data_IF_067523119180
#
_entry.id   IF_067523119180
#
_cell.length_a   1.000
_cell.length_b   1.000
_cell.length_c   1.000
_cell.angle_alpha   90.00
_cell.angle_beta   90.00
_cell.angle_gamma   90.00
#
_symmetry.space_group_name_H-M   'P 1'
#
loop_
_entity.id
_entity.type
_entity.pdbx_description
1 polymer ?
#
# COMPACT_ATOMS: atom_id res chain seq x y z
N UNK A 1 -56.11 19.82 25.08
CA UNK A 1 -55.79 20.42 23.61
C UNK A 1 -54.33 21.42 23.67
N UNK A 2 -53.42 20.04 22.93
CA UNK A 2 -52.29 20.99 22.24
C UNK A 2 -51.58 19.81 21.32
N UNK A 3 -51.94 19.03 20.07
CA UNK A 3 -51.41 18.82 19.21
C UNK A 3 -50.22 19.88 18.44
N UNK A 4 -49.21 19.36 17.92
CA UNK A 4 -48.73 19.91 16.92
C UNK A 4 -46.66 20.78 17.37
N UNK A 5 -46.47 19.68 18.21
CA UNK A 5 -44.62 20.04 17.94
C UNK A 5 -44.15 18.66 16.92
N UNK A 6 -43.93 19.08 15.44
CA UNK A 6 -43.57 17.97 14.65
C UNK A 6 -43.03 19.19 13.61
N UNK A 7 -42.01 18.45 13.07
CA UNK A 7 -41.33 19.05 11.61
C UNK A 7 -40.64 20.21 11.62
N UNK A 8 -39.28 20.60 11.98
CA UNK A 8 -38.81 21.57 11.42
C UNK A 8 -36.64 21.13 11.98
N UNK A 9 -36.22 19.87 11.30
CA UNK A 9 -34.81 19.56 12.33
C UNK A 9 -34.31 18.66 10.79
N UNK A 10 -34.58 19.22 9.62
CA UNK A 10 -33.52 18.13 8.30
C UNK A 10 -33.46 19.24 7.67
N UNK A 11 -32.81 20.11 7.49
CA UNK A 11 -31.63 20.69 6.05
C UNK A 11 -30.93 21.72 6.78
N UNK A 12 -29.94 20.63 6.88
CA UNK A 12 -28.57 21.30 7.26
C UNK A 12 -27.55 20.66 7.47
N UNK A 13 -27.25 19.35 5.98
CA UNK A 13 -26.53 18.56 5.77
C UNK A 13 -26.30 18.43 4.27
N UNK A 14 -25.90 19.19 3.60
CA UNK A 14 -25.77 19.39 2.58
C UNK A 14 -24.77 20.54 1.86
N UNK A 15 -23.31 20.79 2.81
CA UNK A 15 -22.45 21.64 2.06
C UNK A 15 -20.87 20.52 3.12
N UNK A 16 -21.17 19.53 2.29
CA UNK A 16 -19.83 18.75 2.01
C UNK A 16 -18.99 19.29 0.66
N UNK A 17 -18.39 20.81 1.17
CA UNK A 17 -17.67 20.70 0.14
C UNK A 17 -16.49 19.99 0.19
N UNK A 18 -16.16 19.00 -1.13
CA UNK A 18 -15.05 18.22 -1.28
C UNK A 18 -13.80 19.53 -0.84
N UNK A 19 -13.17 19.30 0.09
CA UNK A 19 -12.48 19.79 0.38
C UNK A 19 -11.18 19.40 -0.29
N UNK A 20 -10.98 19.38 -1.52
CA UNK A 20 -9.19 19.20 -2.12
C UNK A 20 -8.46 19.29 -0.72
N UNK A 21 -7.90 18.22 -0.49
CA UNK A 21 -6.71 18.30 0.53
C UNK A 21 -5.58 19.16 -0.11
N UNK A 22 -5.40 20.10 0.25
CA UNK A 22 -4.23 21.12 -0.70
C UNK A 22 -3.10 21.04 0.59
N UNK A 23 -2.43 19.99 0.11
CA UNK A 23 -1.40 19.41 0.97
C UNK A 23 0.19 20.10 0.40
N UNK A 24 0.27 21.33 1.12
CA UNK A 24 0.76 22.29 -0.64
C UNK A 24 1.55 22.92 0.66
N UNK A 25 3.33 22.80 1.10
CA UNK A 25 3.74 24.10 1.82
C UNK A 25 3.84 25.60 1.41
N UNK A 26 3.33 25.28 0.58
CA UNK A 26 3.26 27.02 -0.05
C UNK A 26 1.84 27.18 -0.81
N UNK A 27 0.85 28.46 0.02
CA UNK A 27 -0.84 28.78 -0.40
C UNK A 27 -0.66 28.84 -1.69
N UNK A 28 0.80 29.61 -2.60
CA UNK A 28 0.47 30.74 -3.93
C UNK A 28 1.28 29.43 -5.32
N UNK A 29 1.71 28.36 -4.95
CA UNK A 29 2.23 27.71 -5.52
C UNK A 29 0.98 26.46 -6.43
N UNK A 30 0.39 27.09 -7.83
CA UNK A 30 -0.84 26.40 -8.52
C UNK A 30 0.28 25.51 -8.66
N UNK A 31 -0.14 23.97 -8.64
CA UNK A 31 -0.50 22.96 -9.30
C UNK A 31 -0.75 22.54 -10.25
N UNK A 32 0.48 22.40 -11.44
CA UNK A 32 0.07 21.56 -12.86
C UNK A 32 -0.61 20.54 -12.88
N UNK A 33 -1.45 20.28 -13.96
CA UNK A 33 -1.97 18.87 -14.18
C UNK A 33 -1.85 18.70 -15.80
N UNK A 34 -1.50 17.69 -15.68
CA UNK A 34 -1.45 16.77 -17.32
C UNK A 34 -2.26 16.06 -17.36
N UNK A 35 -3.58 15.92 -18.29
CA UNK A 35 -4.35 14.69 -18.43
C UNK A 35 -4.05 14.35 -19.71
N UNK A 36 -4.07 12.78 -19.03
CA UNK A 36 -3.80 11.78 -20.27
C UNK A 36 -4.58 10.97 -20.63
N UNK A 37 -5.47 11.43 -21.26
CA UNK A 37 -7.18 11.15 -21.57
C UNK A 37 -7.66 9.81 -22.53
N UNK A 38 -8.49 9.03 -23.07
CA UNK A 38 -8.73 7.80 -23.59
C UNK A 38 -8.14 7.71 -24.98
N UNK A 39 -7.98 9.33 -25.54
CA UNK A 39 -7.53 9.54 -26.89
C UNK A 39 -6.06 9.22 -26.86
N UNK A 40 -5.10 9.04 -25.98
CA UNK A 40 -3.72 8.01 -25.89
C UNK A 40 -4.49 6.82 -25.91
N UNK A 41 -3.74 5.75 -26.42
CA UNK A 41 -3.80 4.56 -26.58
C UNK A 41 -2.55 3.91 -25.80
N UNK A 42 -2.48 2.53 -25.59
CA UNK A 42 -1.32 2.25 -25.03
C UNK A 42 -0.59 1.22 -26.39
N UNK A 43 0.69 1.44 -26.29
CA UNK A 43 1.85 0.76 -27.24
C UNK A 43 1.82 -0.18 -26.67
N UNK A 44 1.86 -1.74 -27.18
CA UNK A 44 1.83 -2.80 -26.48
C UNK A 44 3.30 -3.13 -27.31
N UNK A 45 4.28 -3.68 -26.43
CA UNK A 45 5.12 -4.14 -26.91
C UNK A 45 5.33 -5.77 -26.63
N UNK A 46 4.56 -6.93 -27.48
CA UNK A 46 4.56 -8.30 -26.85
C UNK A 46 5.78 -8.96 -26.85
N UNK A 47 6.96 -8.57 -27.48
CA UNK A 47 8.32 -9.48 -27.47
C UNK A 47 8.78 -9.23 -25.92
N UNK A 48 9.11 -7.55 -25.62
CA UNK A 48 9.41 -7.11 -24.35
C UNK A 48 8.80 -7.21 -23.50
N UNK A 49 6.99 -7.36 -23.61
CA UNK A 49 6.27 -7.84 -22.44
C UNK A 49 6.08 -6.38 -22.04
N UNK A 50 6.08 -5.33 -22.90
CA UNK A 50 5.67 -3.80 -22.41
C UNK A 50 4.85 -3.37 -22.63
N UNK A 51 3.64 -2.25 -22.05
CA UNK A 51 3.05 -1.73 -22.17
C UNK A 51 3.24 -0.13 -22.17
N UNK A 52 3.11 0.61 -23.09
CA UNK A 52 3.69 1.99 -22.79
C UNK A 52 2.56 3.13 -23.04
N UNK A 53 2.18 3.79 -22.33
CA UNK A 53 1.24 5.22 -22.55
C UNK A 53 1.38 6.66 -22.37
N UNK A 54 2.01 7.66 -23.73
CA UNK A 54 2.19 8.59 -23.12
C UNK A 54 2.03 9.82 -23.81
N UNK A 55 2.04 10.66 -23.25
CA UNK A 55 1.45 12.04 -23.58
C UNK A 55 2.60 13.03 -23.53
N UNK A 56 2.89 14.48 -24.23
CA UNK A 56 3.38 15.49 -23.67
C UNK A 56 2.49 16.86 -22.90
N UNK A 57 3.76 17.52 -22.15
CA UNK A 57 2.80 18.79 -21.67
C UNK A 57 2.10 19.86 -22.69
N UNK A 58 3.45 19.57 -23.92
CA UNK A 58 3.16 20.81 -24.37
C UNK A 58 4.34 21.75 -24.52
N UNK A 59 5.19 21.69 -23.76
CA UNK A 59 6.69 22.32 -22.90
C UNK A 59 7.51 21.30 -23.32
N UNK A 60 7.38 20.56 -24.03
CA UNK A 60 8.57 20.01 -24.41
C UNK A 60 8.81 19.25 -23.49
N UNK A 61 7.90 18.65 -22.43
CA UNK A 61 7.93 17.02 -21.62
C UNK A 61 7.54 16.07 -22.21
N UNK A 62 7.89 15.19 -22.13
CA UNK A 62 6.63 14.01 -22.42
C UNK A 62 6.75 13.17 -20.76
N UNK A 63 5.59 12.45 -20.70
CA UNK A 63 5.52 11.62 -19.72
C UNK A 63 4.72 10.31 -20.06
N UNK A 64 5.64 9.04 -20.01
CA UNK A 64 5.25 7.97 -20.16
C UNK A 64 5.38 7.15 -19.21
N UNK A 65 3.84 6.63 -18.81
CA UNK A 65 3.57 5.05 -18.12
C UNK A 65 3.75 3.77 -18.72
N UNK A 66 4.82 2.90 -18.15
CA UNK A 66 5.48 1.85 -18.60
C UNK A 66 4.45 0.90 -17.69
N UNK A 67 4.32 -0.05 -18.00
CA UNK A 67 4.04 -1.25 -17.40
C UNK A 67 4.44 -2.84 -18.32
N UNK A 68 4.79 -3.57 -17.00
CA UNK A 68 5.55 -5.33 -17.72
C UNK A 68 5.15 -6.15 -17.01
N UNK A 69 3.60 -6.46 -16.20
CA UNK A 69 2.94 -6.87 -15.59
C UNK A 69 3.57 -7.58 -13.98
N UNK A 70 4.49 -6.75 -13.85
CA UNK A 70 5.10 -7.00 -12.74
C UNK A 70 5.47 -5.30 -11.74
N UNK A 71 5.70 -4.37 -11.88
CA UNK A 71 5.81 -2.91 -12.07
C UNK A 71 5.06 -2.40 -12.78
N UNK A 72 4.99 -0.83 -12.42
CA UNK A 72 4.54 0.57 -13.09
C UNK A 72 5.64 1.12 -13.27
N UNK A 73 6.05 1.56 -14.18
CA UNK A 73 7.30 2.67 -14.25
C UNK A 73 6.83 4.28 -14.84
N UNK A 74 7.22 5.14 -14.42
CA UNK A 74 6.45 6.40 -14.95
C UNK A 74 8.16 6.85 -15.31
N UNK A 75 8.48 7.39 -16.10
CA UNK A 75 9.48 8.53 -16.34
C UNK A 75 8.83 9.73 -17.74
N UNK A 76 10.19 10.57 -17.47
CA UNK A 76 9.81 11.88 -17.99
C UNK A 76 11.28 11.82 -18.79
N UNK A 77 10.45 12.32 -20.51
CA UNK A 77 11.58 12.61 -21.40
C UNK A 77 11.65 13.59 -22.46
N UNK A 78 12.58 13.92 -23.00
CA UNK A 78 12.30 14.99 -24.13
C UNK A 78 11.33 15.09 -25.29
N UNK A 79 11.23 13.79 -25.70
CA UNK A 79 11.38 13.11 -27.32
C UNK A 79 9.90 12.05 -26.66
N UNK A 80 9.28 12.00 -28.01
CA UNK A 80 8.26 11.08 -28.09
C UNK A 80 8.36 9.65 -27.78
N UNK A 81 9.35 9.31 -28.36
CA UNK A 81 9.88 7.73 -27.99
C UNK A 81 10.62 7.68 -26.54
N UNK A 82 11.15 8.44 -25.80
CA UNK A 82 11.59 8.22 -24.50
C UNK A 82 13.04 7.91 -24.72
N UNK A 83 13.89 8.44 -26.03
CA UNK A 83 15.04 8.25 -25.54
C UNK A 83 16.10 8.89 -24.95
N UNK A 84 15.12 10.12 -24.99
CA UNK A 84 16.19 11.09 -23.88
C UNK A 84 15.49 11.43 -22.75
N UNK A 85 15.73 10.65 -21.79
CA UNK A 85 15.36 10.75 -20.95
C UNK A 85 15.65 12.34 -19.85
N UNK A 86 14.84 12.93 -19.18
CA UNK A 86 14.63 14.22 -18.72
C UNK A 86 15.67 13.85 -17.35
N UNK A 87 16.50 14.63 -16.80
CA UNK A 87 17.23 14.63 -15.48
C UNK A 87 16.85 15.64 -14.74
N UNK A 88 16.54 15.32 -13.54
CA UNK A 88 15.77 16.38 -12.32
C UNK A 88 17.22 16.86 -11.49
N UNK A 89 17.02 17.41 -10.86
CA UNK A 89 18.28 17.70 -9.43
C UNK A 89 17.29 16.93 -8.14
N UNK A 90 16.53 17.16 -8.50
CA UNK A 90 15.52 16.99 -7.48
C UNK A 90 14.07 16.22 -7.50
N UNK A 91 13.93 14.61 -7.65
CA UNK A 91 12.90 14.52 -8.27
C UNK A 91 11.78 13.53 -6.92
N UNK A 92 10.81 14.10 -6.52
CA UNK A 92 9.87 13.70 -5.33
C UNK A 92 8.32 13.05 -6.22
N UNK A 93 8.38 12.52 -5.11
CA UNK A 93 6.52 11.59 -5.66
C UNK A 93 6.11 11.55 -4.40
N UNK A 94 4.96 12.44 -4.62
CA UNK A 94 4.01 13.04 -3.61
C UNK A 94 2.86 11.63 -3.49
N UNK A 95 2.38 11.66 -4.52
CA UNK A 95 1.56 11.00 -4.19
C UNK A 95 1.02 9.89 -5.59
N UNK A 96 0.26 8.77 -5.11
CA UNK A 96 -0.25 7.53 -6.19
C UNK A 96 -1.57 7.15 -5.59
N UNK A 97 -2.64 7.64 -6.66
CA UNK A 97 -3.81 7.79 -6.79
C UNK A 97 -4.28 6.85 -7.24
N UNK A 98 -5.44 6.13 -7.14
CA UNK A 98 -6.15 4.87 -8.23
C UNK A 98 -7.70 5.21 -7.60
N UNK A 99 -8.19 6.12 -8.86
CA UNK A 99 -9.73 6.57 -8.36
C UNK A 99 -9.76 7.68 -7.36
N UNK A 100 -9.10 8.57 -7.34
CA UNK A 100 -8.54 9.71 -6.20
C UNK A 100 -8.46 9.12 -4.56
N UNK A 101 -7.97 7.80 -4.43
CA UNK A 101 -7.73 6.98 -3.27
C UNK A 101 -6.31 6.84 -3.48
N UNK A 102 -5.68 7.35 -2.35
CA UNK A 102 -4.20 6.86 -2.30
C UNK A 102 -4.32 5.48 -2.17
N UNK A 103 -3.08 4.75 -3.09
CA UNK A 103 -2.66 3.11 -3.46
C UNK A 103 -2.19 3.07 -2.01
N UNK A 104 -2.39 1.83 -1.58
CA UNK A 104 -2.22 1.08 -0.36
C UNK A 104 -0.57 0.72 -0.27
N UNK A 105 0.11 0.55 -1.57
CA UNK A 105 1.23 0.28 -2.07
C UNK A 105 2.22 1.35 -1.67
N UNK A 106 1.76 2.52 -2.20
CA UNK A 106 2.59 3.56 -2.15
C UNK A 106 2.69 4.12 -1.11
N UNK A 107 1.24 4.20 0.15
CA UNK A 107 1.41 4.57 1.46
C UNK A 107 2.23 3.08 1.73
N UNK A 108 2.23 2.21 1.66
CA UNK A 108 3.47 1.48 2.30
C UNK A 108 4.80 1.40 2.34
N UNK A 109 4.78 2.04 0.27
CA UNK A 109 6.49 2.46 0.13
C UNK A 109 6.78 3.87 1.12
N UNK A 110 5.92 4.82 1.93
CA UNK A 110 6.21 6.17 2.38
C UNK A 110 6.85 5.60 3.67
N UNK A 111 6.53 4.61 3.75
CA UNK A 111 6.03 4.04 5.81
C UNK A 111 7.66 3.40 6.05
N UNK A 112 7.87 3.27 4.70
CA UNK A 112 8.90 1.79 4.82
C UNK A 112 10.61 2.27 4.02
N UNK A 113 10.74 3.63 3.44
CA UNK A 113 11.69 4.19 3.39
C UNK A 113 12.53 3.77 4.81
N UNK A 114 13.96 4.08 4.43
CA UNK A 114 15.02 3.73 4.94
C UNK A 114 15.64 5.24 5.68
N UNK A 115 15.04 6.09 5.24
CA UNK A 115 14.49 7.83 5.97
C UNK A 115 13.51 8.29 6.22
N UNK A 116 12.80 8.07 6.93
CA UNK A 116 11.20 8.71 7.14
C UNK A 116 10.89 10.24 6.73
N UNK A 117 10.11 10.11 5.58
CA UNK A 117 10.09 11.03 4.50
C UNK A 117 8.28 11.26 4.49
N UNK A 118 7.89 12.28 4.38
CA UNK A 118 6.52 12.65 3.85
C UNK A 118 6.26 12.27 2.58
N UNK A 119 7.26 11.86 1.50
CA UNK A 119 7.17 11.40 0.23
C UNK A 119 8.26 10.68 -0.29
N UNK A 120 8.04 10.40 -1.76
CA UNK A 120 9.78 8.97 -2.04
C UNK A 120 10.05 10.68 -2.78
N UNK A 121 11.46 10.73 -2.07
CA UNK A 121 12.42 11.40 -2.86
C UNK A 121 13.43 9.98 -3.83
N UNK A 122 14.22 10.94 -4.39
CA UNK A 122 15.29 10.39 -5.19
C UNK A 122 16.10 10.13 -4.25
N UNK A 123 16.50 9.01 -4.23
CA UNK A 123 18.31 8.39 -3.38
C UNK A 123 17.51 7.97 -2.13
N UNK A 124 16.30 8.13 -1.79
CA UNK A 124 15.82 7.63 -0.94
C UNK A 124 15.86 5.76 -1.36
N UNK A 125 16.22 4.59 0.10
CA UNK A 125 15.75 3.57 -0.44
C UNK A 125 14.57 2.79 0.11
N UNK A 126 13.60 2.56 -0.37
CA UNK A 126 12.34 1.72 -0.15
C UNK A 126 12.85 0.35 0.27
N UNK A 127 12.59 -0.55 1.40
CA UNK A 127 12.89 -1.13 1.61
C UNK A 127 12.39 -2.81 0.26
N UNK A 128 13.64 -4.04 0.10
CA UNK A 128 13.24 -4.59 -1.12
C UNK A 128 12.93 -3.93 -2.81
N UNK A 129 13.71 -2.43 -2.61
CA UNK A 129 13.29 -1.83 -3.73
C UNK A 129 11.97 -2.17 -4.03
N UNK A 130 10.77 -1.79 -3.49
CA UNK A 130 9.51 -2.06 -4.33
C UNK A 130 9.14 -0.47 -4.43
N UNK A 131 10.02 0.27 -4.17
CA UNK A 131 9.37 1.72 -4.84
C UNK A 131 10.79 2.50 -5.27
N UNK A 132 11.45 2.82 -6.56
CA UNK A 132 12.35 3.42 -6.32
C UNK A 132 12.58 4.65 -7.47
N UNK A 133 13.01 5.47 -6.79
CA UNK A 133 13.02 7.18 -7.46
C UNK A 133 14.43 7.46 -8.06
N UNK A 134 14.56 7.63 -9.80
CA UNK A 134 15.92 8.06 -9.93
C UNK A 134 15.79 9.33 -10.94
N UNK A 135 16.31 10.42 -9.92
CA UNK A 135 16.64 11.70 -10.63
C UNK A 135 16.94 12.13 -12.10
N UNK A 136 18.00 11.17 -11.97
CA UNK A 136 19.16 11.16 -13.29
C UNK A 136 18.58 10.64 -14.64
N UNK A 137 17.46 9.73 -14.33
CA UNK A 137 16.46 8.81 -15.61
C UNK A 137 14.94 9.67 -15.55
N UNK A 138 14.82 10.64 -14.81
CA UNK A 138 13.46 10.68 -14.48
C UNK A 138 12.22 10.11 -14.24
N UNK A 139 13.11 8.90 -13.62
CA UNK A 139 11.83 8.01 -13.48
C UNK A 139 11.42 7.53 -12.31
N UNK A 140 10.02 7.21 -12.21
CA UNK A 140 9.81 6.29 -10.80
C UNK A 140 9.40 4.92 -10.89
N UNK A 141 9.32 4.08 -10.73
CA UNK A 141 9.68 2.68 -10.25
C UNK A 141 8.83 1.86 -9.03
N UNK A 142 7.43 1.46 -9.29
CA UNK A 142 7.01 0.53 -8.20
C UNK A 142 6.16 -0.88 -8.64
N UNK A 143 6.88 -1.26 -7.63
CA UNK A 143 6.42 -3.08 -7.99
C UNK A 143 5.30 -3.57 -7.49
N UNK A 144 4.77 -3.80 -8.22
CA UNK A 144 3.16 -3.92 -8.33
C UNK A 144 2.74 -5.07 -7.42
N UNK A 145 2.03 -5.13 -5.74
CA UNK A 145 1.77 -6.48 -5.58
C UNK A 145 0.17 -6.83 -6.10
N UNK A 146 -0.54 -8.08 -5.75
CA UNK A 146 -1.49 -8.31 -6.01
C UNK A 146 -2.79 -7.61 -6.35
N UNK A 147 -3.03 -6.85 -5.08
CA UNK A 147 -3.71 -5.98 -4.70
C UNK A 147 -4.19 -4.65 -5.31
N UNK A 148 -2.34 -4.38 -5.54
CA UNK A 148 -2.49 -2.83 -6.52
C UNK A 148 -2.91 -3.21 -8.16
N UNK A 149 -2.12 -4.50 -8.30
CA UNK A 149 -2.78 -4.56 -9.62
C UNK A 149 -4.19 -4.89 -10.15
N UNK A 150 -4.67 -5.74 -8.54
CA UNK A 150 -6.45 -5.64 -9.02
C UNK A 150 -7.13 -4.37 -9.03
N UNK A 151 -6.49 -3.69 -8.18
CA UNK A 151 -7.04 -1.92 -8.38
C UNK A 151 -6.91 -1.27 -9.77
N UNK A 152 -6.07 -1.46 -10.45
CA UNK A 152 -4.84 -0.95 -11.73
C UNK A 152 -6.35 -1.41 -12.91
N UNK A 153 -6.31 -3.03 -12.67
CA UNK A 153 -7.17 -3.41 -13.62
C UNK A 153 -8.97 -3.12 -13.85
N UNK A 154 -9.86 -2.70 -12.14
CA UNK A 154 -10.72 -2.41 -12.31
C UNK A 154 -10.83 -0.58 -12.04
N UNK A 155 -9.68 -0.17 -12.42
CA UNK A 155 -9.88 1.61 -11.66
C UNK A 155 -10.24 2.42 -13.12
N UNK A 156 -10.20 3.47 -12.88
CA UNK A 156 -10.59 4.10 -14.01
C UNK A 156 -9.73 5.33 -14.38
N UNK A 157 -9.14 5.79 -13.53
CA UNK A 157 -8.19 6.85 -13.08
C UNK A 157 -6.60 6.96 -12.12
N UNK A 158 -6.03 7.10 -13.19
CA UNK A 158 -4.14 7.18 -12.18
C UNK A 158 -3.72 8.44 -11.89
N UNK A 159 -3.62 8.54 -10.66
CA UNK A 159 -2.99 10.15 -10.43
C UNK A 159 -1.60 9.72 -10.17
N UNK A 160 -0.72 9.93 -10.66
CA UNK A 160 0.85 10.33 -9.87
C UNK A 160 1.12 11.67 -10.04
N UNK A 161 1.20 11.87 -8.76
CA UNK A 161 2.13 13.28 -8.25
C UNK A 161 3.46 13.71 -8.19
N UNK A 162 4.16 14.26 -8.97
CA UNK A 162 5.47 14.50 -9.08
C UNK A 162 5.77 15.45 -8.99
N UNK A 163 7.21 15.98 -8.50
CA UNK A 163 7.71 17.24 -7.80
C UNK A 163 9.24 17.27 -8.55
N UNK A 164 9.80 17.86 -9.61
CA UNK A 164 10.55 17.99 -10.01
C UNK A 164 11.61 19.16 -9.07
N UNK A 165 10.85 19.95 -8.61
CA UNK A 165 11.73 21.08 -8.04
C UNK A 165 10.57 21.61 -7.23
N UNK A 166 9.92 22.79 -7.59
CA UNK A 166 9.35 24.03 -6.85
C UNK A 166 7.37 23.46 -6.64
N UNK A 167 7.37 23.58 -7.99
CA UNK A 167 5.98 23.10 -8.56
C UNK A 167 5.42 21.23 -9.31
N UNK A 168 4.13 21.32 -8.22
CA UNK A 168 3.79 20.08 -7.97
C UNK A 168 3.32 19.80 -9.74
N UNK A 169 3.47 18.52 -9.95
CA UNK A 169 2.54 18.57 -11.15
C UNK A 169 1.79 17.04 -10.89
N UNK A 170 0.30 16.96 -10.90
CA UNK A 170 -0.48 15.88 -11.25
C UNK A 170 -0.74 15.48 -12.66
N UNK A 171 0.13 13.69 -12.74
CA UNK A 171 -0.37 13.08 -14.05
C UNK A 171 -1.32 12.48 -14.10
N UNK A 172 -2.46 12.76 -14.54
CA UNK A 172 -3.72 12.18 -14.39
C UNK A 172 -4.21 11.16 -15.58
N UNK A 173 -3.69 9.90 -15.83
CA UNK A 173 -4.15 8.91 -16.79
C UNK A 173 -5.32 8.27 -16.49
N UNK A 174 -6.43 8.40 -17.91
CA UNK A 174 -6.99 7.85 -17.80
C UNK A 174 -7.07 6.00 -17.90
N UNK A 175 -7.54 5.16 -17.14
CA UNK A 175 -6.56 3.51 -17.74
C UNK A 175 -8.24 2.87 -17.68
N UNK A 176 -8.95 3.29 -17.74
CA UNK A 176 -10.26 2.38 -18.10
C UNK A 176 -9.94 1.67 -19.13
N UNK A 177 -9.22 1.27 -19.60
CA UNK A 177 -8.56 0.68 -20.36
C UNK A 177 -7.56 -0.48 -20.69
N UNK A 178 -7.18 -0.45 -18.93
CA UNK A 178 -5.79 -1.20 -18.63
C UNK A 178 -6.21 -2.71 -18.35
N UNK A 179 -7.28 -3.21 -17.77
CA UNK A 179 -7.17 -4.71 -18.20
C UNK A 179 -7.37 -5.10 -19.24
N UNK A 180 -8.06 -4.63 -20.60
CA UNK A 180 -8.36 -5.10 -21.90
C UNK A 180 -6.31 -5.14 -21.80
N UNK A 181 -5.89 -4.41 -22.19
CA UNK A 181 -4.31 -4.15 -22.37
C UNK A 181 -3.25 -4.72 -21.89
N UNK A 182 -3.70 -5.63 -20.24
CA UNK A 182 -3.24 -6.43 -19.51
C UNK A 182 -3.50 -7.48 -19.91
N UNK A 183 -4.77 -8.14 -20.49
CA UNK A 183 -5.25 -9.19 -21.26
C UNK A 183 -4.48 -9.04 -23.04
N UNK A 184 -4.37 -8.33 -23.72
CA UNK A 184 -3.87 -8.09 -24.74
C UNK A 184 -2.18 -8.40 -24.59
N UNK A 185 -1.65 -7.67 -23.68
CA UNK A 185 -0.51 -8.23 -23.72
C UNK A 185 0.45 -9.89 -23.37
N UNK A 186 -0.60 -10.14 -22.39
CA UNK A 186 -0.34 -11.87 -22.07
C UNK A 186 -1.08 -12.44 -23.01
N UNK A 187 -1.92 -12.19 -23.89
CA UNK A 187 -2.29 -13.31 -25.21
C UNK A 187 -0.99 -13.76 -26.22
N UNK A 188 -1.60 -15.07 -25.91
CA UNK A 188 -0.58 -15.95 -26.59
C UNK A 188 -0.76 -15.79 -28.08
N UNK A 189 0.30 -15.85 -28.84
CA UNK A 189 0.61 -15.54 -30.02
C UNK A 189 -0.38 -17.01 -31.09
N UNK A 190 -1.35 -16.50 -31.69
CA UNK A 190 -1.91 -17.45 -32.41
C UNK A 190 -1.37 -18.51 -33.31
N UNK A 191 -1.28 -19.71 -32.60
CA UNK A 191 -0.46 -20.72 -34.05
C UNK A 191 -0.88 -20.79 -34.82
N UNK A 192 -0.10 -20.09 -36.38
CA UNK A 192 -0.63 -20.56 -37.73
C UNK A 192 -0.79 -21.94 -37.98
N UNK A 193 -2.15 -22.34 -37.81
CA UNK A 193 -2.17 -23.63 -38.19
C UNK A 193 -1.63 -24.19 -39.28
N UNK A 194 -0.31 -25.32 -39.86
CA UNK A 194 -0.31 -25.90 -40.73
C UNK A 194 -1.09 -26.86 -41.02
N UNK A 195 -1.47 -26.62 -42.61
CA UNK A 195 -2.29 -27.91 -43.22
C UNK A 195 -1.35 -28.86 -43.56
N UNK A 196 -2.26 -30.19 -43.13
CA UNK A 196 -1.50 -31.36 -43.28
C UNK A 196 -2.57 -32.25 -44.88
N UNK A 197 -2.05 -32.82 -45.47
CA UNK A 197 -3.05 -33.14 -46.85
C UNK A 197 -3.39 -34.86 -46.37
N UNK A 198 -4.26 -35.25 -46.88
CA UNK A 198 -5.29 -36.75 -47.03
C UNK A 198 -4.43 -37.47 -47.82
N UNK A 199 -4.57 -38.84 -47.42
CA UNK A 199 -4.42 -39.80 -48.11
C UNK A 199 -5.03 -41.13 -47.95
N UNK A 200 -5.57 -41.54 -48.58
CA UNK A 200 -6.61 -42.91 -48.91
C UNK A 200 -5.74 -43.98 -49.07
N UNK A 201 -6.12 -45.40 -49.01
CA UNK A 201 -5.53 -46.88 -49.03
C UNK A 201 -6.65 -47.59 -48.48
N UNK A 202 -6.79 -48.51 -49.82
CA UNK A 202 -7.93 -49.55 -49.54
C UNK A 202 -7.88 -51.02 -48.69
N UNK A 203 -8.86 -51.42 -48.48
CA UNK A 203 -9.59 -52.26 -47.50
C UNK A 203 -8.79 -54.04 -47.83
N UNK A 204 -8.35 -54.45 -46.90
CA UNK A 204 -8.93 -56.07 -46.57
C UNK A 204 -9.89 -56.35 -45.54
N UNK A 205 -11.11 -56.99 -45.82
CA UNK A 205 -12.03 -56.79 -44.59
C UNK A 205 -11.88 -57.95 -43.77
N UNK A 206 -10.93 -57.87 -43.02
CA UNK A 206 -10.77 -58.86 -41.57
C UNK A 206 -11.61 -57.60 -40.31
N UNK A 207 -11.95 -58.83 -39.97
CA UNK A 207 -12.62 -57.80 -38.76
C UNK A 207 -11.94 -57.51 -37.69
N UNK A 208 -12.26 -56.08 -36.98
CA UNK A 208 -11.23 -55.37 -36.61
C UNK A 208 -11.46 -55.76 -35.30
N UNK A 209 -10.48 -55.63 -34.44
CA UNK A 209 -10.86 -55.60 -32.86
C UNK A 209 -10.08 -54.41 -32.29
N UNK A 210 -10.48 -53.83 -31.00
CA UNK A 210 -9.82 -53.08 -29.97
C UNK A 210 -9.50 -53.28 -29.19
N UNK A 211 -8.02 -52.83 -28.88
CA UNK A 211 -7.59 -52.80 -27.44
C UNK A 211 -7.37 -51.14 -26.87
N UNK A 212 -8.58 -51.24 -25.35
CA UNK A 212 -8.89 -50.09 -24.96
C UNK A 212 -8.06 -50.45 -23.63
N UNK A 213 -8.05 -48.92 -22.45
CA UNK A 213 -7.34 -48.74 -21.51
C UNK A 213 -8.46 -48.95 -20.52
N UNK A 214 -7.48 -48.55 -19.29
CA UNK A 214 -8.82 -49.23 -17.79
C UNK A 214 -9.60 -48.03 -17.68
N UNK A 215 -10.83 -47.95 -17.31
CA UNK A 215 -11.87 -47.04 -17.18
C UNK A 215 -11.30 -45.93 -16.64
N UNK A 216 -9.84 -45.97 -15.86
CA UNK A 216 -9.72 -44.60 -15.27
C UNK A 216 -8.80 -43.55 -15.90
N UNK A 217 -8.63 -44.13 -17.23
CA UNK A 217 -7.39 -43.37 -18.59
C UNK A 217 -8.38 -43.19 -19.86
N UNK A 218 -9.46 -42.80 -19.13
CA UNK A 218 -10.69 -42.44 -20.54
C UNK A 218 -9.90 -41.45 -21.79
N UNK A 219 -8.71 -40.80 -21.39
CA UNK A 219 -7.93 -39.90 -22.23
C UNK A 219 -7.39 -40.61 -23.37
N UNK A 220 -6.93 -41.89 -23.02
CA UNK A 220 -5.71 -42.81 -23.49
C UNK A 220 -6.94 -42.97 -25.20
N UNK A 221 -6.34 -43.13 -26.03
CA UNK A 221 -7.28 -43.77 -27.19
C UNK A 221 -7.16 -45.33 -26.97
N UNK A 222 -7.64 -45.96 -28.02
CA UNK A 222 -7.56 -47.40 -27.82
C UNK A 222 -7.54 -47.76 -29.46
N UNK A 223 -6.27 -49.25 -29.24
CA UNK A 223 -5.79 -49.48 -30.47
C UNK A 223 -6.43 -50.25 -31.01
N UNK A 224 -6.74 -49.98 -32.58
CA UNK A 224 -7.21 -50.99 -33.41
C UNK A 224 -6.28 -52.14 -34.34
N UNK A 225 -6.39 -53.26 -34.37
CA UNK A 225 -5.88 -53.93 -34.79
C UNK A 225 -7.14 -54.98 -35.67
N UNK A 226 -6.33 -56.31 -36.50
CA UNK A 226 -6.67 -57.19 -36.79
C UNK A 226 -7.61 -58.64 -35.82
N UNK A 227 -8.57 -58.85 -35.85
CA UNK A 227 -8.76 -60.35 -34.88
C UNK A 227 -8.25 -61.44 -35.28
N UNK A 228 -7.72 -61.83 -36.34
CA UNK A 228 -7.03 -62.65 -36.43
C UNK A 228 -5.58 -62.79 -36.20
N UNK A 229 -5.01 -61.83 -35.98
CA UNK A 229 -3.53 -61.45 -35.87
C UNK A 229 -3.46 -61.70 -34.31
N UNK A 230 -2.75 -62.77 -33.31
CA UNK A 230 -2.22 -62.79 -32.29
C UNK A 230 -1.14 -62.00 -32.02
N UNK A 231 -0.21 -61.61 -32.89
CA UNK A 231 1.15 -60.94 -32.77
C UNK A 231 0.50 -59.28 -32.49
N UNK A 232 -0.32 -58.84 -33.41
CA UNK A 232 -1.05 -57.81 -33.54
C UNK A 232 -2.17 -57.39 -31.99
N UNK A 233 -2.64 -57.68 -31.86
CA UNK A 233 -3.51 -57.62 -30.41
C UNK A 233 -2.54 -57.97 -29.64
N UNK A 234 -1.20 -58.47 -29.28
CA UNK A 234 -0.07 -58.23 -28.21
C UNK A 234 0.83 -57.00 -28.51
N UNK A 235 0.85 -56.52 -29.31
CA UNK A 235 1.24 -55.22 -29.51
C UNK A 235 0.68 -54.36 -28.96
N UNK A 236 -1.20 -54.37 -29.63
CA UNK A 236 -1.37 -53.23 -29.09
C UNK A 236 -2.00 -53.17 -27.67
N UNK A 237 -2.01 -54.19 -26.97
CA UNK A 237 -2.05 -54.02 -26.07
C UNK A 237 -0.68 -53.87 -25.27
N UNK A 238 0.35 -53.93 -25.49
CA UNK A 238 1.81 -53.27 -24.68
C UNK A 238 2.11 -52.05 -25.07
N UNK A 239 1.12 -51.81 -26.15
CA UNK A 239 1.35 -50.10 -26.34
C UNK A 239 -0.14 -49.30 -25.68
N UNK A 240 -0.83 -49.48 -25.65
CA UNK A 240 -1.63 -49.68 -24.57
C UNK A 240 -1.26 -49.41 -23.03
N UNK A 241 -0.74 -50.54 -22.55
CA UNK A 241 0.16 -50.66 -21.21
C UNK A 241 1.33 -49.11 -21.22
N UNK A 242 1.91 -49.10 -22.58
CA UNK A 242 3.00 -48.26 -22.70
C UNK A 242 2.41 -46.94 -22.51
N UNK A 243 1.22 -46.83 -22.53
CA UNK A 243 0.57 -45.07 -22.48
C UNK A 243 0.01 -45.27 -21.09
N UNK A 244 -0.57 -45.89 -20.81
CA UNK A 244 -0.57 -45.96 -19.33
C UNK A 244 0.03 -45.46 -18.25
N UNK A 245 1.07 -46.48 -18.61
CA UNK A 245 2.59 -46.23 -17.40
C UNK A 245 2.86 -44.57 -17.97
N UNK A 246 2.64 -44.22 -18.99
CA UNK A 246 3.56 -42.86 -19.28
C UNK A 246 2.60 -41.99 -18.51
N UNK A 247 1.11 -41.97 -18.87
CA UNK A 247 0.23 -41.20 -18.13
C UNK A 247 0.33 -41.26 -16.51
N UNK A 248 0.24 -42.63 -16.08
CA UNK A 248 0.62 -42.83 -15.04
C UNK A 248 1.93 -41.97 -14.11
N UNK A 249 2.67 -41.62 -14.58
CA UNK A 249 4.35 -41.12 -14.78
C UNK A 249 3.84 -39.85 -14.27
N UNK A 250 2.96 -39.12 -15.45
CA UNK A 250 2.46 -37.74 -15.69
C UNK A 250 1.66 -37.49 -14.34
N UNK A 251 0.89 -37.92 -14.58
CA UNK A 251 -0.28 -37.63 -12.95
C UNK A 251 0.53 -37.99 -11.62
N UNK A 252 1.64 -38.91 -11.37
CA UNK A 252 2.34 -38.73 -10.06
C UNK A 252 3.63 -37.48 -10.09
N UNK A 253 4.04 -37.19 -11.16
CA UNK A 253 4.70 -36.19 -10.96
C UNK A 253 3.58 -34.81 -10.74
N UNK A 254 2.49 -34.50 -11.47
CA UNK A 254 1.80 -33.43 -10.76
C UNK A 254 1.19 -33.84 -9.38
N UNK A 255 0.92 -34.64 -9.23
CA UNK A 255 1.12 -34.89 -7.29
C UNK A 255 1.69 -34.86 -6.59
N UNK A 256 3.04 -34.71 -6.90
CA UNK A 256 4.28 -34.49 -6.24
C UNK A 256 4.42 -33.22 -5.95
N UNK A 257 4.29 -32.47 -7.33
CA UNK A 257 4.41 -31.07 -7.32
C UNK A 257 3.45 -30.22 -6.72
N UNK A 258 2.05 -30.47 -6.33
CA UNK A 258 0.59 -30.21 -5.54
C UNK A 258 1.11 -30.33 -4.55
N UNK A 259 1.82 -31.76 -3.86
CA UNK A 259 1.97 -31.52 -2.48
C UNK A 259 3.35 -30.44 -2.18
N UNK A 260 4.58 -30.65 -3.19
CA UNK A 260 5.85 -29.59 -2.63
C UNK A 260 4.96 -27.83 -2.74
N UNK A 261 3.74 -27.81 -3.29
CA UNK A 261 2.97 -26.39 -2.97
C UNK A 261 2.12 -25.92 -2.44
N UNK A 262 1.71 -27.33 -1.38
CA UNK A 262 0.39 -27.53 -0.70
C UNK A 262 1.72 -27.05 0.68
N UNK A 263 3.09 -27.87 0.99
CA UNK A 263 4.08 -27.73 1.77
C UNK A 263 4.29 -25.99 2.22
N UNK A 264 5.03 -25.89 1.01
CA UNK A 264 4.97 -24.15 1.04
C UNK A 264 4.49 -23.48 1.25
N UNK A 265 3.08 -23.57 1.08
CA UNK A 265 1.64 -23.18 1.35
C UNK A 265 1.82 -23.03 2.83
N UNK A 266 1.57 -24.01 3.61
CA UNK A 266 1.59 -24.23 4.89
C UNK A 266 3.03 -23.72 5.51
N UNK A 267 4.02 -23.63 5.39
CA UNK A 267 5.05 -22.72 5.90
C UNK A 267 4.95 -21.29 5.77
N UNK A 268 4.45 -21.11 4.48
CA UNK A 268 4.47 -19.70 4.67
C UNK A 268 3.49 -18.97 5.78
N UNK A 269 1.90 -19.86 5.65
CA UNK A 269 0.99 -19.85 6.74
C UNK A 269 1.70 -19.60 8.05
N UNK A 270 2.36 -20.64 8.38
CA UNK A 270 3.22 -20.48 9.93
C UNK A 270 3.75 -19.51 10.13
N UNK A 271 5.01 -19.45 9.30
CA UNK A 271 5.72 -17.91 9.06
C UNK A 271 5.10 -16.23 9.37
N UNK A 272 3.75 -16.55 8.75
CA UNK A 272 2.62 -15.64 8.90
C UNK A 272 2.08 -15.28 10.48
N UNK A 273 1.92 -16.40 10.92
CA UNK A 273 1.44 -16.89 12.34
C UNK A 273 2.31 -16.17 13.37
N UNK A 274 3.54 -16.61 12.97
CA UNK A 274 4.86 -16.48 14.33
C UNK A 274 5.00 -14.43 13.99
N UNK A 275 4.89 -13.88 12.83
CA UNK A 275 4.95 -12.12 12.79
C UNK A 275 4.11 -12.08 13.11
N UNK A 276 2.91 -12.32 13.53
CA UNK A 276 1.59 -11.46 13.63
C UNK A 276 1.72 -11.80 15.13
N UNK A 277 2.11 -12.87 15.81
CA UNK A 277 2.42 -13.01 17.51
C UNK A 277 3.32 -12.40 17.98
N UNK A 278 4.63 -12.15 16.96
CA UNK A 278 5.81 -11.20 17.33
C UNK A 278 5.52 -10.16 17.56
N UNK A 279 4.33 -9.65 16.26
CA UNK A 279 3.64 -8.15 16.38
C UNK A 279 2.86 -7.74 17.73
N UNK A 280 1.57 -8.41 17.97
CA UNK A 280 1.05 -8.39 19.34
C UNK A 280 2.12 -8.32 20.22
N UNK A 281 3.21 -9.27 20.74
CA UNK A 281 3.94 -9.30 22.30
C UNK A 281 4.70 -7.89 21.98
N UNK A 282 5.01 -6.93 20.92
CA UNK A 282 5.49 -6.07 20.92
C UNK A 282 5.21 -5.23 20.70
N UNK A 283 3.79 -4.79 20.81
CA UNK A 283 2.96 -4.00 21.00
C UNK A 283 2.24 -4.03 22.57
N UNK A 284 2.27 -4.96 22.96
CA UNK A 284 1.73 -4.86 24.38
C UNK A 284 2.91 -4.71 25.40
N UNK A 285 4.55 -5.46 24.82
CA UNK A 285 5.79 -4.70 25.77
C UNK A 285 5.62 -2.97 25.66
N UNK A 286 5.41 -2.10 24.44
CA UNK A 286 5.37 -0.79 24.17
C UNK A 286 4.30 -0.38 25.21
N UNK A 287 3.07 -0.94 24.91
CA UNK A 287 2.12 -0.40 25.88
C UNK A 287 2.39 -0.04 27.40
N UNK A 288 3.00 -1.43 27.81
CA UNK A 288 3.22 -1.56 28.84
C UNK A 288 4.53 -0.43 29.67
N UNK A 289 5.59 -0.30 28.39
CA UNK A 289 6.65 0.62 29.01
C UNK A 289 6.15 1.96 28.68
N UNK A 290 4.73 2.16 28.06
CA UNK A 290 4.07 3.76 28.11
C UNK A 290 3.38 3.66 29.50
N UNK A 291 2.50 2.39 30.18
CA UNK A 291 2.04 2.68 31.12
C UNK A 291 2.88 3.18 32.10
N UNK A 292 4.09 2.34 32.74
CA UNK A 292 5.23 2.82 33.57
C UNK A 292 5.85 3.62 33.25
N UNK A 293 5.95 4.64 32.17
CA UNK A 293 5.80 6.07 31.89
C UNK A 293 4.97 7.35 32.96
N UNK A 294 3.47 7.06 32.45
CA UNK A 294 2.87 7.62 32.88
C UNK A 294 2.85 7.83 34.11
N UNK A 295 3.37 6.32 34.98
CA UNK A 295 2.86 5.84 36.25
C UNK A 295 4.22 6.79 36.97
N UNK A 296 5.04 6.26 36.53
CA UNK A 296 6.69 7.71 37.18
C UNK A 296 6.21 8.83 36.99
N UNK A 297 5.74 9.52 35.69
CA UNK A 297 5.37 10.91 35.82
C UNK A 297 4.33 11.79 36.64
N UNK A 298 3.31 10.74 37.18
CA UNK A 298 2.36 10.94 38.00
C UNK A 298 2.87 11.14 39.16
N UNK A 299 3.59 9.98 39.64
CA UNK A 299 4.73 9.54 40.97
C UNK A 299 5.33 11.22 40.89
N UNK A 300 5.91 11.70 39.82
CA UNK A 300 7.21 12.84 40.13
C UNK A 300 5.76 14.22 40.49
N UNK A 301 4.83 14.31 39.71
CA UNK A 301 4.03 15.42 39.92
C UNK A 301 3.46 15.56 41.33
N UNK A 302 3.27 14.26 42.09
CA UNK A 302 2.84 14.30 43.32
C UNK A 302 3.67 14.62 44.27
N UNK A 303 5.24 14.29 44.15
CA UNK A 303 5.93 14.46 44.59
C UNK A 303 6.46 16.15 44.47
N UNK A 304 6.07 16.79 43.59
CA UNK A 304 6.46 18.42 43.54
C UNK A 304 5.42 19.06 44.01
N UNK A 305 4.16 18.51 43.87
CA UNK A 305 3.30 19.41 44.90
C UNK A 305 3.39 19.00 46.54
N UNK A 306 3.91 18.15 46.76
CA UNK A 306 4.33 17.93 48.09
C UNK A 306 5.32 19.07 48.49
N UNK A 307 6.25 19.15 47.77
CA UNK A 307 7.14 20.20 48.10
C UNK A 307 7.15 21.60 47.89
N UNK A 308 6.04 21.62 47.21
CA UNK A 308 5.61 22.97 47.05
C UNK A 308 4.96 23.38 48.14
N UNK A 309 4.41 22.50 48.29
CA UNK A 309 3.30 22.88 49.96
C UNK A 309 4.52 23.22 50.77
N UNK A 310 5.69 22.51 51.27
CA UNK A 310 6.57 22.61 52.31
C UNK A 310 7.32 24.26 51.98
N UNK A 311 7.51 24.48 50.60
CA UNK A 311 7.91 25.73 50.66
C UNK A 311 7.40 26.72 50.83
N UNK A 312 5.66 26.80 50.50
CA UNK A 312 4.70 27.59 50.95
C UNK A 312 4.77 27.68 52.62
N UNK A 313 4.75 26.55 53.24
CA UNK A 313 4.84 26.81 54.97
C UNK A 313 5.92 27.37 55.19
N UNK A 314 7.27 27.14 54.80
CA UNK A 314 8.15 27.66 55.12
C UNK A 314 8.61 29.24 54.77
N UNK A 315 7.98 29.73 53.84
CA UNK A 315 8.18 30.92 53.73
C UNK A 315 6.66 31.64 54.54
N UNK A 316 5.42 30.97 54.85
CA UNK A 316 4.53 31.46 55.37
C UNK A 316 5.09 31.79 56.93
N UNK A 317 6.14 31.08 57.28
CA UNK A 317 6.35 30.99 59.13
C UNK A 317 7.38 31.88 58.87
N UNK A 318 8.51 32.17 57.74
CA UNK A 318 9.44 33.70 57.72
C UNK A 318 8.82 34.72 57.86
N UNK A 319 7.83 34.78 56.80
CA UNK A 319 6.79 36.08 56.65
C UNK A 319 6.53 36.04 58.28
N UNK A 320 5.76 35.75 58.96
CA UNK A 320 4.98 35.45 60.37
C UNK A 320 6.36 36.08 61.07
N UNK A 321 7.43 35.29 61.17
CA UNK A 321 8.39 35.95 62.33
C UNK A 321 8.78 37.24 61.62
N UNK A 322 8.89 37.78 60.43
CA UNK A 322 9.07 39.39 60.19
C UNK A 322 7.96 40.66 60.75
N UNK A 323 6.77 39.75 60.36
CA UNK A 323 5.57 40.44 61.56
C UNK A 323 5.44 40.63 62.37
N UNK A 324 5.56 39.38 63.19
CA UNK A 324 5.72 39.26 64.57
C UNK A 324 6.46 40.67 65.36
N UNK A 325 7.56 40.28 64.23
CA UNK A 325 8.74 42.41 65.16
C UNK A 325 8.17 43.38 64.23
N UNK A 326 7.33 43.83 63.58
CA UNK A 326 6.19 44.65 63.65
C UNK A 326 5.29 45.06 64.76
N UNK A 327 5.18 44.06 65.07
CA UNK A 327 3.52 43.80 65.70
C UNK A 327 3.52 43.92 67.12
N UNK A 328 5.00 43.19 67.31
CA UNK A 328 5.68 43.33 68.67
C UNK A 328 6.04 45.07 69.65
N UNK A 329 6.03 46.03 68.23
CA UNK A 329 6.03 47.43 67.99
C UNK A 329 4.59 48.00 67.90
N UNK A 330 3.64 47.48 68.08
CA UNK A 330 2.36 48.07 67.59
C UNK A 330 2.23 48.62 65.93
N UNK A 331 3.14 47.91 65.12
CA UNK A 331 3.12 48.47 63.73
C UNK A 331 2.14 47.96 62.78
N UNK A 332 1.69 47.75 61.99
CA UNK A 332 1.03 47.35 61.04
C UNK A 332 1.22 47.69 59.44
N UNK A 333 1.96 46.11 59.11
CA UNK A 333 2.71 46.57 57.70
C UNK A 333 1.81 46.04 56.43
N UNK A 334 1.55 46.88 55.25
CA UNK A 334 0.70 45.82 54.16
C UNK A 334 0.93 44.50 54.04
N UNK A 335 1.83 44.22 53.51
CA UNK A 335 2.32 42.78 53.12
C UNK A 335 2.43 41.60 54.39
N UNK A 336 1.89 42.09 55.29
CA UNK A 336 1.29 41.50 56.63
C UNK A 336 -0.07 40.82 56.93
N UNK A 337 -0.97 41.85 56.02
CA UNK A 337 -2.52 42.00 55.79
C UNK A 337 -2.53 40.69 55.59
N UNK A 338 -1.82 39.78 54.98
CA UNK A 338 -2.56 38.32 54.70
C UNK A 338 -2.55 37.16 55.65
N UNK A 339 -1.46 38.12 56.89
CA UNK A 339 -1.72 36.96 57.33
C UNK A 339 -1.87 37.60 59.05
N UNK A 340 -3.03 38.31 59.14
CA UNK A 340 -3.45 38.98 60.14
C UNK A 340 -4.04 38.13 61.38
N UNK A 341 -4.69 37.04 60.55
CA UNK A 341 -5.11 36.08 61.79
C UNK A 341 -4.21 35.64 62.87
N UNK A 342 -2.57 35.41 62.54
CA UNK A 342 -2.06 35.27 63.51
C UNK A 342 -1.74 36.72 64.54
N UNK A 343 -2.37 37.50 64.00
CA UNK A 343 -1.49 38.88 64.77
C UNK A 343 -2.17 38.79 66.48
N UNK A 344 -1.69 39.85 67.00
CA UNK A 344 -1.84 39.98 68.19
C UNK A 344 -3.48 40.86 68.63
N UNK A 345 -4.13 40.90 69.72
CA UNK A 345 -5.30 41.16 69.24
C UNK A 345 -5.30 42.72 69.25
N UNK A 346 -4.58 43.52 69.63
CA UNK A 346 -4.25 44.80 69.65
C UNK A 346 -4.14 45.27 67.94
N UNK A 347 -3.02 44.40 66.97
CA UNK A 347 -2.95 44.96 65.86
C UNK A 347 -4.49 44.36 64.54
N UNK A 348 -4.82 45.42 64.21
CA UNK A 348 -6.22 45.16 63.75
C UNK A 348 -5.94 45.31 61.74
N UNK A 349 -6.68 44.49 61.17
CA UNK A 349 -6.53 44.38 59.59
C UNK A 349 -7.04 46.24 58.87
N UNK A 350 -5.85 46.61 58.35
CA UNK A 350 -6.58 47.65 57.61
C UNK A 350 -6.62 47.67 56.35
N UNK A 351 -7.87 48.17 55.84
CA UNK A 351 -8.68 48.29 54.86
C UNK A 351 -7.59 49.15 53.57
N UNK A 352 -7.09 49.97 53.88
CA UNK A 352 -5.93 50.72 52.99
C UNK A 352 -4.66 49.62 52.39
N UNK A 353 -4.63 48.23 52.84
CA UNK A 353 -3.57 47.43 52.20
C UNK A 353 -4.76 46.20 51.42
N UNK A 354 -4.74 47.01 49.96
CA UNK A 354 -4.92 46.32 49.03
C UNK A 354 -3.89 44.96 48.37
#
# INVERSE_FOLDING_TARGET
MFKRFCLCFVVLLSVFANVSIANSNNPFAKNKSVNIGKDVSWNIDKESILATKSSSDGDGSYYHLQFDNKQLKLFVSSDAQGAAPKSFTQLEIKNVQIDGKQSSLFKWCLNNQQRHSRFLQQDLTVKKNVCVVDGNAGSFVMRLNRDTLAALKNGKRLSIMIKPFRTPLDLNYDISDFDNMVLALNAKPAAMVAAQPDNNSTANLNKKCWAGPPAKYKNIKSVEYDCGDAVAKNDAEAWVIKLVNQQKTKDQKVAAVQAKALAEKNKERERLRLLVEEKKQKQMAEKLKLEEAVQVEQAAIAASVVKQAQIGDEITQKMLKVCDRYWSKGEHRCYCQRYIEHAPSSIQANSSCK
#
